data_IF_041279401343
#
_entry.id   IF_041279401343
#
_cell.length_a   1.000
_cell.length_b   1.000
_cell.length_c   1.000
_cell.angle_alpha   90.00
_cell.angle_beta   90.00
_cell.angle_gamma   90.00
#
_symmetry.space_group_name_H-M   'P 1'
#
loop_
_entity.id
_entity.type
_entity.pdbx_description
1 polymer ?
#
# COMPACT_ATOMS: atom_id res chain seq x y z
N UNK A 1 24.88 -4.93 -32.07
CA UNK A 1 25.88 -4.63 -30.81
C UNK A 1 24.91 -4.54 -29.46
N UNK A 2 24.98 -5.81 -28.99
CA UNK A 2 24.56 -5.92 -27.60
C UNK A 2 25.26 -5.02 -26.23
N UNK A 3 24.64 -3.64 -25.74
CA UNK A 3 25.16 -3.49 -24.74
C UNK A 3 25.05 -3.84 -23.11
N UNK A 4 26.46 -4.35 -23.04
CA UNK A 4 26.69 -4.84 -21.85
C UNK A 4 26.60 -4.00 -20.88
N UNK A 5 25.11 -4.60 -19.88
CA UNK A 5 24.80 -4.40 -19.26
C UNK A 5 25.93 -3.76 -17.88
N UNK A 6 26.43 -2.90 -17.39
CA UNK A 6 27.21 -2.67 -16.26
C UNK A 6 27.03 -3.01 -15.38
N UNK A 7 26.96 -4.03 -14.92
CA UNK A 7 26.93 -4.72 -13.06
C UNK A 7 27.43 -3.93 -12.10
N UNK A 8 26.43 -2.65 -11.79
CA UNK A 8 26.61 -2.07 -10.54
C UNK A 8 26.51 -2.95 -9.53
N UNK A 9 28.22 -2.99 -8.89
CA UNK A 9 27.98 -3.34 -7.37
C UNK A 9 27.45 -2.68 -6.09
N UNK A 10 26.31 -3.22 -5.66
CA UNK A 10 25.59 -2.49 -4.56
C UNK A 10 26.51 -2.14 -3.50
N UNK A 11 26.23 -0.81 -3.48
CA UNK A 11 27.13 -0.35 -1.94
C UNK A 11 26.50 -1.05 -0.95
N UNK A 12 25.55 -1.42 -0.74
CA UNK A 12 25.11 -2.24 0.87
C UNK A 12 24.47 -1.21 1.50
N UNK A 13 24.29 -0.14 1.31
CA UNK A 13 23.64 1.12 2.21
C UNK A 13 22.30 0.95 1.60
N UNK A 14 21.57 -0.27 2.30
CA UNK A 14 20.15 -0.29 1.80
C UNK A 14 19.21 1.02 3.02
N UNK A 15 18.41 1.43 2.57
CA UNK A 15 17.01 2.45 3.26
C UNK A 15 16.44 0.98 3.96
N UNK A 16 16.41 1.29 5.67
CA UNK A 16 16.00 0.45 6.62
C UNK A 16 14.62 0.62 6.32
N UNK A 17 13.91 -0.26 5.98
CA UNK A 17 12.02 -0.71 5.60
C UNK A 17 11.28 -1.13 6.46
N UNK A 18 10.36 -0.79 6.98
CA UNK A 18 9.27 -1.87 7.45
C UNK A 18 7.87 -1.90 6.39
N UNK A 19 7.48 -3.06 5.91
CA UNK A 19 6.51 -3.84 5.45
C UNK A 19 5.24 -4.23 6.32
N UNK A 20 4.26 -3.43 6.32
CA UNK A 20 3.37 -4.20 7.52
C UNK A 20 1.75 -4.55 7.08
N UNK A 21 1.46 -5.67 7.77
CA UNK A 21 0.84 -6.51 6.51
C UNK A 21 0.69 -7.73 5.56
N UNK A 22 1.99 -7.70 5.52
CA UNK A 22 1.91 -8.29 4.34
C UNK A 22 1.21 -9.82 3.95
N UNK A 23 0.45 -10.36 4.51
CA UNK A 23 -0.47 -11.46 4.69
C UNK A 23 0.28 -12.91 4.41
N UNK A 24 0.21 -12.61 3.27
CA UNK A 24 1.37 -14.14 2.68
C UNK A 24 2.68 -13.61 2.18
N UNK A 25 3.26 -13.01 2.58
CA UNK A 25 4.65 -12.35 2.22
C UNK A 25 5.28 -12.40 0.76
N UNK A 26 4.02 -12.50 -0.18
CA UNK A 26 4.47 -12.58 -1.43
C UNK A 26 4.97 -11.05 -2.02
N UNK A 27 4.75 -10.17 -1.57
CA UNK A 27 5.36 -9.06 -1.88
C UNK A 27 6.45 -8.64 -1.80
N UNK A 28 7.23 -9.40 -0.63
CA UNK A 28 8.36 -9.36 -0.01
C UNK A 28 9.32 -10.14 -0.95
N UNK A 29 8.80 -11.49 -1.40
CA UNK A 29 9.68 -12.35 -1.97
C UNK A 29 9.55 -11.69 -3.39
N UNK A 30 8.84 -11.31 -4.13
CA UNK A 30 8.83 -10.31 -5.68
C UNK A 30 9.58 -9.57 -5.41
N UNK A 31 9.83 -8.56 -4.31
CA UNK A 31 10.79 -7.44 -4.45
C UNK A 31 11.97 -8.42 -4.61
N UNK A 32 12.27 -9.20 -3.48
CA UNK A 32 13.80 -9.48 -3.80
C UNK A 32 14.12 -10.09 -4.83
N UNK A 33 13.42 -10.91 -5.56
CA UNK A 33 13.49 -11.62 -6.77
C UNK A 33 13.91 -10.81 -7.88
N UNK A 34 13.08 -9.53 -7.91
CA UNK A 34 13.18 -8.58 -9.06
C UNK A 34 14.50 -7.76 -8.63
N UNK A 35 15.14 -8.00 -7.25
CA UNK A 35 16.61 -7.18 -6.85
C UNK A 35 17.63 -8.27 -6.88
N UNK A 36 17.96 -9.82 -6.65
CA UNK A 36 18.68 -10.14 -6.80
C UNK A 36 20.36 -9.73 -7.36
N UNK A 37 19.72 -9.96 -8.50
CA UNK A 37 21.25 -8.99 -9.50
C UNK A 37 21.99 -8.02 -9.33
N UNK A 38 21.09 -7.11 -8.85
CA UNK A 38 21.55 -5.91 -8.27
C UNK A 38 21.83 -5.19 -7.23
N UNK A 39 21.16 -6.06 -6.18
CA UNK A 39 21.09 -5.78 -4.72
C UNK A 39 21.11 -6.69 -3.25
N UNK A 40 22.08 -7.87 -3.55
CA UNK A 40 22.22 -9.18 -3.35
C UNK A 40 21.96 -9.03 -1.73
N UNK A 41 21.87 -7.74 -0.74
CA UNK A 41 22.09 -7.65 0.21
C UNK A 41 20.71 -7.02 0.93
N UNK A 42 19.09 -6.78 0.03
CA UNK A 42 18.45 -6.08 -0.15
C UNK A 42 17.25 -6.70 1.12
N UNK A 43 17.39 -7.69 1.46
CA UNK A 43 16.54 -8.81 2.50
C UNK A 43 17.22 -8.20 3.93
N UNK A 44 18.69 -7.53 4.29
CA UNK A 44 19.00 -7.18 5.42
C UNK A 44 18.51 -6.17 6.10
N UNK A 45 17.95 -5.22 5.26
CA UNK A 45 17.45 -3.51 5.41
C UNK A 45 15.75 -3.98 5.44
N UNK A 46 15.22 -5.42 5.44
CA UNK A 46 13.89 -5.41 5.47
C UNK A 46 13.40 -6.02 6.55
N UNK A 47 12.41 -5.52 6.85
CA UNK A 47 11.42 -5.96 7.89
C UNK A 47 10.36 -6.12 7.59
N UNK A 48 9.62 -7.25 7.69
CA UNK A 48 7.83 -7.39 7.31
C UNK A 48 7.43 -7.88 8.28
N UNK A 49 5.95 -7.39 8.05
CA UNK A 49 5.28 -8.34 9.25
C UNK A 49 3.80 -8.51 9.07
N UNK A 50 3.48 -8.88 9.94
CA UNK A 50 1.52 -9.58 9.66
C UNK A 50 0.82 -9.21 10.69
N UNK A 51 -0.42 -9.12 11.00
CA UNK A 51 -0.62 -8.51 12.48
C UNK A 51 -1.17 -9.82 12.77
N UNK A 52 -1.64 -11.34 12.34
CA UNK A 52 -1.94 -12.53 12.89
C UNK A 52 -0.42 -13.05 13.43
N UNK A 53 -0.71 -14.05 14.48
CA UNK A 53 0.66 -14.57 15.10
C UNK A 53 0.82 -15.79 14.84
N UNK A 54 1.90 -16.27 14.72
CA UNK A 54 1.53 -18.11 14.67
C UNK A 54 1.44 -17.97 16.58
N UNK A 55 0.71 -19.53 16.32
CA UNK A 55 0.41 -19.63 18.04
C UNK A 55 1.55 -19.87 18.86
N UNK A 56 0.82 -19.68 19.69
CA UNK A 56 2.05 -19.31 21.51
C UNK A 56 2.74 -20.60 21.89
N UNK A 57 2.49 -21.90 20.97
CA UNK A 57 3.11 -23.32 21.45
C UNK A 57 4.84 -23.07 20.80
N UNK A 58 5.27 -22.10 19.92
CA UNK A 58 6.83 -21.92 19.30
C UNK A 58 7.33 -23.52 18.78
N UNK A 59 6.05 -24.07 18.24
CA UNK A 59 5.54 -25.08 16.87
C UNK A 59 5.64 -24.48 16.13
N UNK A 60 5.70 -24.88 14.89
CA UNK A 60 5.78 -24.08 13.42
C UNK A 60 4.60 -24.55 12.96
N UNK A 61 3.00 -24.72 14.08
CA UNK A 61 1.80 -24.33 13.82
C UNK A 61 1.28 -22.72 13.91
N UNK A 62 0.98 -22.58 12.25
CA UNK A 62 0.33 -21.09 12.14
C UNK A 62 -0.92 -21.08 12.54
N UNK A 63 -0.99 -20.35 13.24
CA UNK A 63 -2.19 -19.92 13.99
C UNK A 63 -3.58 -19.82 13.48
N UNK A 64 -3.49 -19.56 12.12
CA UNK A 64 -4.78 -20.68 10.84
C UNK A 64 -4.80 -21.86 11.25
N UNK A 65 -4.31 -22.61 11.78
CA UNK A 65 -4.29 -23.94 11.59
C UNK A 65 -4.65 -24.56 12.98
N UNK A 66 -4.92 -23.72 13.87
CA UNK A 66 -5.12 -24.31 15.31
C UNK A 66 -6.67 -23.90 15.95
N UNK A 67 -7.70 -23.02 14.91
CA UNK A 67 -8.86 -23.09 15.37
C UNK A 67 -9.48 -24.16 15.57
N UNK A 68 -9.75 -24.40 17.27
CA UNK A 68 -10.86 -25.12 17.65
C UNK A 68 -12.09 -25.35 16.78
N UNK A 69 -12.27 -26.30 16.66
CA UNK A 69 -14.02 -26.70 15.13
C UNK A 69 -14.21 -27.32 14.21
N UNK A 70 -12.75 -28.13 14.00
CA UNK A 70 -12.83 -28.99 12.99
C UNK A 70 -12.66 -28.39 11.66
N UNK A 71 -12.95 -27.14 11.16
CA UNK A 71 -12.56 -26.69 9.98
C UNK A 71 -10.62 -26.21 9.74
N UNK A 72 -10.59 -27.64 9.53
CA UNK A 72 -8.70 -27.68 9.02
C UNK A 72 -8.59 -26.26 7.84
N UNK A 73 -8.12 -25.62 8.30
CA UNK A 73 -7.13 -24.86 6.85
C UNK A 73 -6.63 -25.71 6.45
N UNK A 74 -6.38 -25.97 5.16
CA UNK A 74 -6.13 -26.97 4.08
C UNK A 74 -4.07 -26.75 4.70
N UNK A 75 -3.96 -28.29 5.16
CA UNK A 75 -2.47 -28.06 5.67
C UNK A 75 -1.28 -27.87 4.83
N UNK A 76 -1.64 -27.74 3.61
CA UNK A 76 -0.74 -27.20 2.54
C UNK A 76 -0.75 -25.64 2.22
N UNK A 77 -1.37 -24.72 2.43
CA UNK A 77 -1.63 -23.31 2.64
C UNK A 77 -0.57 -23.21 3.81
N UNK A 78 -0.86 -23.65 5.44
CA UNK A 78 0.62 -23.35 6.46
C UNK A 78 1.79 -24.06 5.99
N UNK A 79 2.27 -24.93 5.20
CA UNK A 79 3.24 -25.11 4.79
C UNK A 79 3.89 -24.34 3.68
N UNK A 80 3.05 -23.55 2.64
CA UNK A 80 3.52 -22.70 1.68
C UNK A 80 4.05 -21.47 2.59
N UNK A 81 3.27 -21.35 3.65
CA UNK A 81 2.99 -19.74 4.27
C UNK A 81 5.08 -20.00 5.20
N UNK A 82 4.81 -21.09 5.72
CA UNK A 82 5.94 -21.13 6.80
C UNK A 82 7.08 -21.30 5.56
N UNK A 83 6.92 -21.92 4.76
CA UNK A 83 8.67 -22.56 4.02
C UNK A 83 8.70 -20.85 3.39
N UNK A 84 7.72 -19.92 3.23
CA UNK A 84 7.97 -18.88 2.41
C UNK A 84 8.32 -17.65 3.85
N UNK A 85 8.01 -17.65 4.83
CA UNK A 85 8.68 -16.93 6.46
C UNK A 85 10.47 -17.46 6.14
N UNK A 86 10.59 -18.71 6.58
CA UNK A 86 11.45 -19.22 6.28
C UNK A 86 13.03 -19.08 5.42
N UNK A 87 12.02 -19.23 3.88
CA UNK A 87 13.03 -18.47 2.59
C UNK A 87 13.39 -17.11 2.74
N UNK A 88 12.94 -16.49 3.32
CA UNK A 88 12.58 -14.79 3.97
C UNK A 88 13.62 -14.31 4.73
N UNK A 89 13.14 -15.03 6.26
CA UNK A 89 14.61 -15.00 7.30
C UNK A 89 15.73 -15.51 6.20
N UNK A 90 16.25 -16.74 5.87
CA UNK A 90 17.41 -17.08 5.01
C UNK A 90 17.77 -16.16 3.98
N UNK A 91 17.38 -14.96 3.65
CA UNK A 91 17.63 -13.75 2.83
C UNK A 91 18.08 -12.61 3.55
N UNK A 92 17.95 -12.63 4.56
CA UNK A 92 17.88 -11.57 5.95
C UNK A 92 17.50 -10.21 6.41
N UNK A 93 15.88 -11.03 5.38
CA UNK A 93 14.62 -10.39 6.15
C UNK A 93 14.22 -10.64 7.65
N UNK A 94 14.39 -9.65 8.07
CA UNK A 94 13.46 -9.64 9.67
C UNK A 94 11.71 -9.90 9.47
N UNK A 95 10.99 -11.27 10.17
CA UNK A 95 9.57 -11.19 9.93
C UNK A 95 9.59 -11.37 11.50
N UNK A 96 8.33 -10.04 11.65
CA UNK A 96 7.76 -10.02 13.00
C UNK A 96 6.26 -10.03 12.72
N UNK A 97 5.70 -10.94 13.78
CA UNK A 97 4.06 -11.52 13.51
C UNK A 97 3.46 -10.86 14.92
N UNK A 98 2.24 -10.75 14.76
CA UNK A 98 1.32 -10.05 16.08
C UNK A 98 1.89 -8.25 15.89
N UNK A 99 2.56 -7.73 14.86
CA UNK A 99 2.43 -6.21 14.30
C UNK A 99 1.16 -5.87 14.22
N UNK A 100 0.93 -4.76 15.10
CA UNK A 100 -0.53 -3.95 15.01
C UNK A 100 0.08 -2.67 14.36
N UNK A 101 -0.26 -2.18 13.18
CA UNK A 101 0.03 -1.06 12.61
C UNK A 101 0.13 0.20 13.32
N UNK A 102 -1.41 0.28 14.34
CA UNK A 102 -1.33 1.23 14.93
C UNK A 102 -0.49 1.28 16.34
N UNK A 103 0.29 0.87 16.64
CA UNK A 103 1.50 0.25 17.45
C UNK A 103 3.02 -0.25 17.19
N UNK A 104 3.17 0.29 15.70
CA UNK A 104 4.63 0.00 15.44
C UNK A 104 5.54 0.35 16.84
N UNK A 105 5.37 1.74 17.34
CA UNK A 105 6.12 2.33 18.60
C UNK A 105 6.35 1.54 19.54
N UNK A 106 5.25 0.75 19.99
CA UNK A 106 5.17 -0.02 21.22
C UNK A 106 5.71 -1.56 21.29
N UNK A 107 5.94 -2.31 20.31
CA UNK A 107 6.22 -3.57 19.32
C UNK A 107 7.47 -3.76 20.11
N UNK A 108 7.59 -4.89 20.98
CA UNK A 108 9.14 -4.94 21.42
C UNK A 108 10.37 -4.97 20.40
N UNK A 109 10.07 -5.83 19.25
CA UNK A 109 11.24 -5.05 17.86
C UNK A 109 11.25 -4.47 17.37
N UNK A 110 10.49 -3.15 17.87
CA UNK A 110 10.65 -1.86 16.75
C UNK A 110 10.16 -0.84 17.36
N UNK A 111 10.34 -0.83 18.91
CA UNK A 111 10.26 0.74 19.64
C UNK A 111 11.57 1.53 19.70
N UNK A 112 12.21 0.61 19.71
CA UNK A 112 13.78 1.33 19.43
C UNK A 112 14.38 1.38 17.94
N UNK A 113 13.88 0.86 17.14
CA UNK A 113 13.89 0.93 15.88
C UNK A 113 13.97 2.54 14.68
N UNK A 114 14.53 2.92 13.95
CA UNK A 114 14.29 3.89 13.19
C UNK A 114 14.08 3.35 11.51
N UNK A 115 13.03 3.76 10.96
CA UNK A 115 13.03 3.17 9.57
C UNK A 115 12.89 4.07 8.45
N UNK A 116 13.73 4.34 7.35
CA UNK A 116 13.58 4.91 6.14
C UNK A 116 12.05 5.36 5.93
N UNK A 117 11.54 3.86 5.20
CA UNK A 117 10.92 3.65 4.57
C UNK A 117 9.46 2.68 5.47
N UNK A 118 8.35 3.13 5.60
CA UNK A 118 7.42 2.18 6.18
C UNK A 118 6.41 1.82 4.74
N UNK A 119 6.07 0.78 4.33
CA UNK A 119 5.17 0.42 3.82
C UNK A 119 4.06 -0.48 4.34
N UNK A 120 2.73 0.11 3.82
CA UNK A 120 1.34 -0.21 3.89
C UNK A 120 0.05 -0.66 3.11
N UNK A 121 0.71 -1.72 2.37
CA UNK A 121 -0.08 -1.69 1.11
C UNK A 121 -1.55 -2.56 1.14
N UNK A 122 -2.03 -1.56 0.40
CA UNK A 122 -3.83 -1.84 0.91
C UNK A 122 -4.43 -2.04 2.07
N UNK A 123 -4.05 -1.19 2.95
CA UNK A 123 -5.09 -1.33 4.14
C UNK A 123 -6.58 -1.54 4.16
N UNK A 124 -6.99 -2.91 5.52
CA UNK A 124 -8.61 -2.98 5.28
C UNK A 124 -8.46 -3.48 6.70
N UNK A 125 -9.50 -3.03 7.27
CA UNK A 125 -9.85 -3.80 8.85
C UNK A 125 -11.47 -4.62 8.45
N UNK A 126 -11.81 -4.62 7.44
CA UNK A 126 -12.89 -5.26 7.18
C UNK A 126 -14.40 -4.98 7.53
N UNK A 127 -14.23 -3.82 7.97
CA UNK A 127 -15.87 -2.77 7.52
C UNK A 127 -16.04 -2.31 6.55
N UNK A 128 -17.37 -1.88 6.42
CA UNK A 128 -17.74 -1.15 5.36
C UNK A 128 -17.50 0.28 5.28
N UNK A 129 -17.24 0.84 4.37
CA UNK A 129 -17.23 2.04 4.35
C UNK A 129 -17.90 2.99 5.11
N UNK A 130 -19.25 2.87 5.65
CA UNK A 130 -20.22 3.82 6.17
C UNK A 130 -19.60 3.67 7.28
N UNK A 131 -19.07 2.61 7.89
CA UNK A 131 -18.61 2.67 9.51
C UNK A 131 -17.42 3.18 9.98
N UNK A 132 -16.87 3.86 8.39
CA UNK A 132 -15.83 5.37 8.85
C UNK A 132 -14.63 4.82 9.88
N UNK A 133 -13.86 3.28 10.32
CA UNK A 133 -13.26 3.04 11.05
C UNK A 133 -12.04 3.16 10.34
N UNK A 134 -11.76 3.25 9.25
CA UNK A 134 -10.46 2.68 8.45
C UNK A 134 -9.53 4.28 8.61
N UNK A 135 -10.43 5.33 8.73
CA UNK A 135 -10.15 6.61 8.82
C UNK A 135 -9.42 6.88 9.72
N UNK A 136 -10.10 6.29 11.20
CA UNK A 136 -9.35 6.89 12.46
C UNK A 136 -7.72 5.81 12.44
N UNK A 137 -7.98 4.28 12.03
CA UNK A 137 -6.65 3.34 11.86
C UNK A 137 -5.88 3.70 11.18
N UNK A 138 -6.02 4.40 10.02
CA UNK A 138 -4.55 4.78 9.16
C UNK A 138 -4.46 6.81 9.98
N UNK A 139 -5.46 7.16 10.66
CA UNK A 139 -4.55 8.16 11.38
C UNK A 139 -3.48 7.48 12.55
N UNK A 140 -4.10 6.61 13.26
CA UNK A 140 -2.97 5.80 14.33
C UNK A 140 -1.90 5.43 14.06
N UNK A 141 -1.87 4.84 12.60
CA UNK A 141 -0.80 4.08 11.92
C UNK A 141 0.06 5.63 11.70
N UNK A 142 0.01 6.77 11.19
CA UNK A 142 0.69 7.60 10.81
C UNK A 142 1.26 7.99 12.11
N UNK A 143 0.57 8.21 13.15
CA UNK A 143 0.86 8.31 14.30
C UNK A 143 2.28 7.78 15.07
N UNK A 144 1.81 6.48 14.99
CA UNK A 144 2.85 5.51 15.39
C UNK A 144 3.87 5.33 14.69
N UNK A 145 3.74 5.78 13.36
CA UNK A 145 5.15 5.41 12.38
C UNK A 145 5.92 6.61 12.59
N UNK A 146 4.88 8.10 13.11
CA UNK A 146 5.90 9.47 13.57
C UNK A 146 7.43 8.82 14.38
N UNK A 147 6.88 8.22 15.22
CA UNK A 147 8.16 8.14 16.32
C UNK A 147 8.91 6.87 15.85
N UNK A 148 8.62 6.11 15.11
CA UNK A 148 9.79 4.99 14.46
C UNK A 148 10.38 5.68 13.21
N UNK A 149 10.08 6.91 12.69
CA UNK A 149 10.88 7.23 11.77
C UNK A 149 11.61 9.01 12.21
N UNK A 150 12.50 9.34 11.44
CA UNK A 150 12.71 10.46 11.63
C UNK A 150 12.90 11.62 10.62
N UNK A 151 12.53 12.77 10.66
CA UNK A 151 12.56 13.78 9.36
C UNK A 151 13.16 13.39 8.28
N UNK A 152 12.42 13.31 7.38
CA UNK A 152 13.08 12.86 5.46
C UNK A 152 12.56 11.89 5.91
N UNK A 153 11.76 10.84 6.18
CA UNK A 153 11.53 9.09 6.50
C UNK A 153 10.20 9.36 5.64
N UNK A 154 9.78 7.92 5.07
CA UNK A 154 8.98 8.19 3.98
C UNK A 154 7.79 6.92 4.36
N UNK A 155 6.24 7.12 4.10
CA UNK A 155 5.50 6.20 4.13
C UNK A 155 4.80 6.14 2.95
N UNK A 156 4.57 4.78 2.78
CA UNK A 156 4.11 4.33 1.00
C UNK A 156 3.33 3.27 1.49
N UNK A 157 2.19 4.48 1.06
CA UNK A 157 0.21 3.90 1.16
C UNK A 157 0.01 3.53 -0.49
N UNK A 158 -0.23 2.03 -0.53
CA UNK A 158 -1.11 1.77 -1.36
C UNK A 158 -2.71 1.45 -1.42
N UNK A 159 -3.45 2.29 -2.08
CA UNK A 159 -4.73 2.43 -1.88
C UNK A 159 -5.45 2.13 -2.85
N UNK A 160 -6.54 1.54 -3.38
CA UNK A 160 -7.84 1.25 -4.91
C UNK A 160 -8.32 3.16 -4.94
N UNK A 161 -8.15 3.13 -6.17
CA UNK A 161 -8.28 4.23 -7.31
C UNK A 161 -9.23 3.79 -8.15
N UNK A 162 -10.67 3.98 -8.33
CA UNK A 162 -11.31 4.09 -9.68
C UNK A 162 -11.19 5.04 -9.96
N UNK A 163 -11.44 5.28 -11.68
CA UNK A 163 -11.37 6.68 -12.26
C UNK A 163 -12.27 7.33 -11.96
N UNK A 164 -13.74 6.80 -11.88
CA UNK A 164 -15.15 7.94 -10.92
C UNK A 164 -15.11 8.19 -9.56
N UNK A 165 -14.64 7.36 -8.78
CA UNK A 165 -14.77 7.83 -7.27
C UNK A 165 -13.60 8.26 -6.55
N UNK A 166 -12.06 8.49 -7.13
CA UNK A 166 -10.96 8.31 -6.66
C UNK A 166 -11.07 9.10 -5.63
N UNK A 167 -11.73 10.48 -5.79
CA UNK A 167 -11.98 11.61 -4.24
C UNK A 167 -12.46 11.10 -3.49
N UNK A 168 -13.63 10.39 -3.91
CA UNK A 168 -14.70 9.63 -2.04
C UNK A 168 -14.03 8.74 -1.78
N UNK A 169 -12.85 7.66 -2.60
CA UNK A 169 -11.61 6.81 -2.03
C UNK A 169 -10.91 7.70 -0.84
N UNK A 170 -10.43 8.40 -1.21
CA UNK A 170 -9.06 9.17 -0.83
C UNK A 170 -9.80 10.21 0.31
N UNK A 171 -11.08 10.75 -0.15
CA UNK A 171 -11.63 11.91 0.81
C UNK A 171 -12.30 11.47 2.07
N UNK A 172 -13.11 10.57 1.70
CA UNK A 172 -13.96 9.71 2.93
C UNK A 172 -13.37 8.52 3.23
N UNK A 173 -13.15 7.38 2.05
CA UNK A 173 -12.87 5.91 2.95
C UNK A 173 -12.15 5.86 3.60
N UNK A 174 -10.65 6.50 3.34
CA UNK A 174 -9.63 6.21 3.81
C UNK A 174 -9.13 7.76 4.61
N UNK A 175 -9.52 9.15 3.92
CA UNK A 175 -9.59 10.22 4.58
C UNK A 175 -7.44 10.36 4.57
N UNK A 176 -6.75 9.87 3.81
CA UNK A 176 -6.04 9.77 3.94
C UNK A 176 -5.15 11.07 4.25
N UNK A 177 -5.55 12.31 3.19
CA UNK A 177 -4.97 13.18 3.30
C UNK A 177 -4.57 13.98 4.69
N UNK A 178 -6.27 13.91 5.40
CA UNK A 178 -5.88 14.54 6.89
C UNK A 178 -4.93 13.27 8.24
N UNK A 179 -4.97 12.06 7.81
CA UNK A 179 -4.49 11.14 8.67
C UNK A 179 -2.91 11.51 8.35
N UNK A 180 -2.31 11.95 7.20
CA UNK A 180 -1.25 12.29 6.92
C UNK A 180 -0.42 13.97 7.89
N UNK A 181 -1.56 14.69 7.22
CA UNK A 181 -1.13 16.04 7.92
C UNK A 181 -1.56 15.94 9.50
N UNK A 182 -2.22 15.44 10.09
CA UNK A 182 -2.49 15.69 11.43
C UNK A 182 -0.92 14.75 12.12
N UNK A 183 0.03 14.00 11.39
CA UNK A 183 0.93 13.59 12.03
C UNK A 183 2.44 14.16 11.34
N UNK A 184 2.47 15.43 10.61
CA UNK A 184 3.30 15.88 9.87
C UNK A 184 4.06 15.34 9.16
N UNK A 185 3.11 14.62 7.98
CA UNK A 185 3.14 14.12 6.50
C UNK A 185 2.74 14.51 6.04
N UNK A 186 4.06 14.80 4.53
CA UNK A 186 3.21 15.20 3.02
C UNK A 186 4.14 14.37 2.57
N UNK A 187 2.46 14.44 1.30
CA UNK A 187 2.45 13.89 -0.07
C UNK A 187 3.54 14.57 -0.73
N UNK A 188 4.65 13.76 -1.37
CA UNK A 188 5.43 13.87 -2.57
C UNK A 188 5.84 13.16 -3.22
N UNK A 189 4.82 12.08 -3.76
CA UNK A 189 4.45 11.17 -4.54
C UNK A 189 3.25 10.54 -4.44
N UNK A 190 2.25 10.99 -5.71
CA UNK A 190 0.77 9.89 -6.08
C UNK A 190 1.78 8.93 -7.50
N UNK A 191 1.68 7.59 -7.30
CA UNK A 191 2.15 7.00 -8.50
C UNK A 191 0.99 5.81 -8.74
N UNK A 192 1.59 5.29 -10.07
CA UNK A 192 0.92 3.86 -10.68
C UNK A 192 1.07 2.58 -9.76
N UNK A 193 0.60 1.77 -8.95
CA UNK A 193 0.91 0.54 -8.74
C UNK A 193 0.34 -0.93 -9.22
N UNK A 194 1.22 -1.14 -9.94
CA UNK A 194 1.15 -2.40 -10.95
C UNK A 194 2.47 -3.12 -10.97
N UNK A 195 2.20 -4.47 -12.13
CA UNK A 195 3.17 -5.01 -12.31
C UNK A 195 4.88 -4.51 -12.48
N UNK A 196 4.55 -3.65 -13.93
CA UNK A 196 5.78 -2.91 -13.81
C UNK A 196 6.65 -2.49 -13.00
N UNK A 197 6.10 -1.83 -11.64
CA UNK A 197 6.60 -1.21 -10.51
C UNK A 197 7.31 -2.35 -9.64
N UNK A 198 6.13 -3.52 -9.27
CA UNK A 198 5.94 -4.40 -8.52
C UNK A 198 5.58 -5.89 -8.65
N UNK A 199 6.60 -6.15 -10.29
CA UNK A 199 6.29 -7.43 -10.62
C UNK A 199 6.06 -8.61 -9.57
N UNK A 200 5.15 -9.40 -10.23
CA UNK A 200 5.10 -10.77 -9.31
C UNK A 200 3.73 -10.25 -8.05
N UNK A 201 3.67 -8.97 -7.65
CA UNK A 201 2.63 -8.05 -6.50
C UNK A 201 1.11 -8.72 -6.65
N UNK A 202 0.11 -9.37 -6.31
CA UNK A 202 -0.68 -9.58 -6.86
C UNK A 202 -1.83 -9.61 -5.22
N UNK A 203 -2.72 -8.67 -5.27
CA UNK A 203 -3.59 -7.91 -3.99
C UNK A 203 -4.80 -9.34 -4.25
N UNK A 204 -5.14 -10.23 -3.31
CA UNK A 204 -6.02 -10.78 -3.45
C UNK A 204 -7.19 -10.47 -1.66
N UNK A 205 -8.77 -10.68 -1.79
CA UNK A 205 -9.55 -10.46 -1.13
C UNK A 205 -8.69 -11.09 0.28
N UNK A 206 -9.32 -10.90 0.86
CA UNK A 206 -9.31 -11.47 3.00
C UNK A 206 -9.35 -12.96 2.67
N UNK A 207 -10.82 -13.42 2.55
CA UNK A 207 -12.41 -13.76 2.06
C UNK A 207 -12.29 -14.64 1.09
N UNK A 208 -11.45 -14.61 0.22
CA UNK A 208 -11.72 -15.34 -1.45
C UNK A 208 -10.20 -15.07 -1.84
N UNK A 209 -9.96 -16.63 -2.75
CA UNK A 209 -8.90 -16.26 -3.78
C UNK A 209 -9.12 -15.27 -5.13
N UNK A 210 -10.14 -15.10 -4.94
CA UNK A 210 -10.36 -13.83 -5.96
C UNK A 210 -9.41 -12.22 -5.94
N UNK A 211 -9.95 -11.77 -6.95
CA UNK A 211 -8.68 -10.54 -7.43
C UNK A 211 -10.12 -9.13 -6.22
N UNK A 212 -9.62 -8.33 -5.68
CA UNK A 212 -10.20 -7.55 -5.94
C UNK A 212 -10.35 -6.49 -6.91
N UNK A 213 -12.00 -6.75 -7.60
CA UNK A 213 -12.24 -5.59 -8.42
C UNK A 213 -11.46 -4.09 -8.76
N UNK A 214 -12.00 -3.45 -6.73
CA UNK A 214 -11.10 -2.45 -6.85
C UNK A 214 -9.26 -2.61 -7.07
N UNK A 215 -8.77 -3.21 -7.10
CA UNK A 215 -7.34 -3.59 -7.13
C UNK A 215 -7.12 -3.54 -8.42
N UNK A 216 -7.62 -3.15 -10.09
CA UNK A 216 -7.21 -3.23 -11.21
C UNK A 216 -6.73 -1.33 -11.19
N UNK A 217 -6.49 -0.70 -10.17
CA UNK A 217 -6.13 0.54 -10.20
C UNK A 217 -5.60 0.75 -8.38
N UNK A 218 -4.99 0.34 -8.55
CA UNK A 218 -3.81 0.80 -7.21
C UNK A 218 -3.34 1.95 -7.73
N UNK A 219 -2.95 2.93 -6.85
CA UNK A 219 -2.39 3.77 -6.59
C UNK A 219 -1.19 3.85 -5.16
N UNK A 220 -0.09 4.26 -5.49
CA UNK A 220 1.08 4.35 -4.34
C UNK A 220 1.11 6.01 -3.94
N UNK A 221 0.87 6.13 -2.71
CA UNK A 221 0.89 7.73 -2.17
C UNK A 221 1.95 7.68 -1.36
N UNK A 222 2.89 8.09 -1.05
CA UNK A 222 4.43 8.59 -1.05
C UNK A 222 4.38 9.77 -0.06
N UNK A 223 4.74 9.79 0.78
CA UNK A 223 3.96 10.63 2.12
C UNK A 223 6.05 10.53 3.08
N UNK A 224 6.64 12.48 2.74
CA UNK A 224 7.36 12.03 3.59
C UNK A 224 7.23 12.78 5.26
N UNK A 225 7.60 12.59 5.96
CA UNK A 225 7.92 13.50 7.53
C UNK A 225 8.52 14.90 7.21
N UNK A 226 8.05 15.62 7.27
CA UNK A 226 8.61 17.04 7.37
C UNK A 226 8.60 17.70 8.80
N UNK A 227 9.52 18.74 9.49
CA UNK A 227 8.86 19.55 10.21
C UNK A 227 8.01 20.71 10.37
N UNK A 228 7.78 21.28 9.52
CA UNK A 228 6.82 22.28 9.29
C UNK A 228 5.87 21.72 7.63
N UNK A 229 4.74 21.99 7.46
CA UNK A 229 3.86 21.76 6.44
C UNK A 229 3.99 22.67 5.63
N UNK A 230 4.99 23.45 5.35
CA UNK A 230 4.81 24.80 4.90
C UNK A 230 6.26 24.09 3.36
N UNK A 231 6.91 23.45 4.15
CA UNK A 231 8.01 22.41 3.72
C UNK A 231 7.91 21.49 2.29
N UNK A 232 6.52 21.54 2.03
CA UNK A 232 6.55 20.83 0.62
C UNK A 232 6.17 21.32 -0.81
N UNK A 233 5.99 20.17 -1.82
CA UNK A 233 6.24 20.35 -3.12
C UNK A 233 4.69 21.02 -3.21
N UNK A 234 4.05 22.03 -3.90
CA UNK A 234 2.64 22.48 -4.24
C UNK A 234 2.27 21.06 -4.63
N UNK A 235 1.24 20.75 -3.55
CA UNK A 235 0.09 19.78 -3.74
C UNK A 235 -1.19 20.15 -4.07
N UNK A 236 -1.47 19.61 -5.18
CA UNK A 236 -2.39 20.28 -5.98
C UNK A 236 -3.40 19.57 -5.46
N UNK A 237 -4.34 19.43 -4.44
CA UNK A 237 -5.46 19.33 -3.32
C UNK A 237 -6.85 20.03 -3.66
N UNK A 238 -8.07 19.75 -3.95
CA UNK A 238 -9.15 20.19 -4.09
C UNK A 238 -9.92 19.26 -2.63
N UNK A 239 -10.91 20.07 -2.95
CA UNK A 239 -11.75 19.72 -1.72
C UNK A 239 -13.62 19.86 -1.85
N UNK A 240 -14.26 18.31 -1.81
CA UNK A 240 -15.38 18.18 -1.73
C UNK A 240 -16.02 17.77 -0.56
N UNK A 241 -17.62 17.50 -0.20
CA UNK A 241 -18.40 17.44 0.37
C UNK A 241 -19.19 15.84 -0.03
N UNK A 242 -19.05 14.70 1.25
CA UNK A 242 -19.48 13.52 1.37
C UNK A 242 -19.91 13.33 2.73
N UNK A 243 -20.87 12.75 2.15
CA UNK A 243 -22.07 12.91 3.23
C UNK A 243 -22.20 14.11 4.15
N UNK A 244 -22.47 14.80 3.54
CA UNK A 244 -22.22 16.69 5.16
C UNK A 244 -20.85 16.84 5.10
N UNK A 245 -19.77 16.37 4.94
CA UNK A 245 -18.82 16.47 5.34
C UNK A 245 -18.19 17.26 4.66
N UNK A 246 -17.04 18.01 4.70
CA UNK A 246 -16.03 18.79 3.89
C UNK A 246 -14.62 17.50 3.51
N UNK A 247 -14.10 17.02 2.74
CA UNK A 247 -12.76 16.16 2.41
C UNK A 247 -11.75 16.46 1.85
N UNK A 248 -10.64 16.55 1.92
CA UNK A 248 -9.60 17.03 0.61
C UNK A 248 -9.46 15.72 0.03
N UNK A 249 -8.50 16.16 -0.79
CA UNK A 249 -7.80 14.99 -1.83
C UNK A 249 -6.79 15.24 -2.49
N UNK A 250 -5.55 14.47 -2.93
CA UNK A 250 -4.57 14.57 -4.10
C UNK A 250 -5.00 14.71 -5.42
N UNK A 251 -4.94 15.44 -6.30
CA UNK A 251 -5.95 14.94 -8.06
C UNK A 251 -4.77 15.04 -8.85
N UNK A 252 -3.13 15.27 -8.37
CA UNK A 252 -2.07 15.42 -9.43
C UNK A 252 -1.42 14.11 -9.03
N UNK A 253 -1.32 13.59 -10.06
CA UNK A 253 -0.24 11.75 -10.32
C UNK A 253 0.91 12.49 -10.58
N UNK A 254 2.23 11.63 -10.48
CA UNK A 254 3.08 12.24 -10.51
C UNK A 254 3.91 10.88 -10.92
N UNK A 255 3.28 9.90 -11.85
CA UNK A 255 3.72 8.60 -12.62
C UNK A 255 5.34 9.10 -13.36
N UNK A 256 5.14 10.09 -13.75
CA UNK A 256 6.49 10.62 -14.71
C UNK A 256 7.68 10.60 -14.21
N UNK A 257 7.00 11.28 -12.70
CA UNK A 257 8.92 11.69 -12.29
C UNK A 257 9.36 10.63 -11.40
N UNK A 258 10.95 10.29 -11.53
CA UNK A 258 11.82 9.13 -11.82
C UNK A 258 11.12 8.99 -10.62
N UNK A 259 11.32 7.29 -10.55
CA UNK A 259 11.86 6.37 -8.96
C UNK A 259 12.78 6.50 -8.79
N UNK A 260 13.43 7.56 -8.32
CA UNK A 260 14.61 7.29 -7.28
C UNK A 260 14.89 5.80 -6.50
N UNK A 261 14.70 4.53 -6.54
CA UNK A 261 15.12 3.64 -5.98
C UNK A 261 16.85 3.48 -6.48
N UNK A 262 17.31 4.89 -7.63
CA UNK A 262 18.96 4.61 -7.41
C UNK A 262 19.55 5.86 -6.52
N UNK A 263 18.48 7.12 -6.38
CA UNK A 263 20.00 7.82 -5.75
C UNK A 263 19.79 8.14 -4.75
N UNK A 264 20.92 7.25 -4.03
CA UNK A 264 21.77 7.77 -2.68
C UNK A 264 22.33 9.13 -2.96
N UNK A 265 21.24 10.10 -1.87
CA UNK A 265 22.51 11.35 -2.17
C UNK A 265 23.85 11.65 -1.58
N UNK A 266 24.33 11.71 -2.41
CA UNK A 266 25.72 12.58 -2.17
C UNK A 266 25.20 13.61 -2.71
N UNK A 267 24.92 14.97 -1.30
CA UNK A 267 25.02 16.09 -1.94
C UNK A 267 26.58 16.69 -2.35
N UNK A 268 26.53 17.13 -3.32
CA UNK A 268 27.43 18.33 -4.11
C UNK A 268 26.85 19.50 -4.56
N UNK A 269 26.62 20.44 -4.14
CA UNK A 269 26.48 21.52 -5.21
C UNK A 269 27.50 22.24 -5.86
N UNK A 270 27.01 22.14 -6.93
CA UNK A 270 27.64 22.80 -7.98
C UNK A 270 26.43 23.26 -8.73
N UNK A 271 26.71 24.54 -9.45
CA UNK A 271 25.77 25.45 -9.95
C UNK A 271 25.23 25.23 -11.77
N UNK A 272 24.19 25.61 -12.39
CA UNK A 272 23.60 25.96 -13.54
C UNK A 272 24.12 25.53 -14.77
N UNK A 273 23.83 24.81 -15.59
CA UNK A 273 23.32 25.31 -17.17
C UNK A 273 22.35 24.89 -17.82
N UNK A 274 21.78 25.36 -17.96
CA UNK A 274 20.73 25.37 -19.26
C UNK A 274 21.15 24.45 -20.45
N UNK A 275 20.06 23.22 -20.65
CA UNK A 275 20.24 23.38 -22.58
C UNK A 275 18.80 22.69 -22.43
N UNK A 276 17.90 23.14 -23.02
CA UNK A 276 16.61 22.51 -23.81
C UNK A 276 16.95 21.42 -25.10
N UNK A 277 16.46 20.51 -25.00
CA UNK A 277 16.09 19.93 -26.20
C UNK A 277 14.96 19.04 -26.31
N UNK A 278 13.71 19.17 -26.45
CA UNK A 278 12.79 18.43 -26.91
C UNK A 278 12.44 17.20 -27.99
N UNK A 279 12.40 16.14 -27.71
CA UNK A 279 12.61 14.61 -28.44
C UNK A 279 10.72 14.46 -28.20
N UNK A 280 10.23 14.53 -29.03
CA UNK A 280 8.62 14.10 -29.53
C UNK A 280 8.55 12.71 -29.39
N UNK A 281 7.95 11.64 -29.03
CA UNK A 281 7.60 10.58 -29.41
C UNK A 281 6.41 10.24 -29.25
N UNK A 282 5.82 10.51 -30.46
CA UNK A 282 4.12 10.20 -30.89
C UNK A 282 4.35 8.53 -30.79
N UNK A 283 3.30 8.27 -29.82
CA UNK A 283 2.47 7.01 -29.37
C UNK A 283 1.14 7.10 -30.69
N UNK A 284 1.15 5.86 -31.52
CA UNK A 284 -0.09 5.80 -32.20
C UNK A 284 -0.85 4.58 -31.45
N UNK A 285 -2.06 5.43 -31.06
CA UNK A 285 -3.26 4.71 -30.47
C UNK A 285 -3.75 3.53 -31.57
N UNK A 286 -3.73 2.21 -31.27
CA UNK A 286 -4.87 1.59 -31.82
C UNK A 286 -5.91 1.45 -31.09
N UNK A 287 -7.21 1.79 -31.52
CA UNK A 287 -8.59 1.78 -31.23
C UNK A 287 -9.07 0.42 -31.56
N UNK A 288 -8.88 -0.58 -30.51
CA UNK A 288 -10.37 -1.72 -30.92
C UNK A 288 -11.42 -1.51 -30.40
N UNK A 289 -12.25 -0.77 -31.01
CA UNK A 289 -13.90 -0.39 -30.98
C UNK A 289 -14.36 -2.16 -30.68
N UNK A 290 -14.67 -2.59 -29.54
CA UNK A 290 -16.02 -3.74 -29.25
C UNK A 290 -16.94 -2.67 -28.26
N UNK A 291 -18.14 -2.89 -28.75
CA UNK A 291 -19.64 -2.39 -27.93
C UNK A 291 -19.45 -3.36 -27.18
N UNK A 292 -19.61 -3.31 -25.77
CA UNK A 292 -20.32 -4.57 -25.18
C UNK A 292 -20.36 -3.65 -23.75
N UNK A 293 -22.13 -3.19 -23.94
CA UNK A 293 -22.73 -2.73 -22.54
C UNK A 293 -23.03 -3.59 -21.66
N UNK A 294 -22.15 -4.05 -20.65
CA UNK A 294 -22.65 -4.90 -19.28
C UNK A 294 -22.09 -4.40 -18.26
N UNK A 295 -23.18 -3.56 -17.61
CA UNK A 295 -23.58 -2.89 -16.42
C UNK A 295 -23.46 -3.89 -15.34
N UNK A 296 -22.28 -3.96 -15.05
CA UNK A 296 -21.58 -4.94 -13.69
C UNK A 296 -21.75 -3.97 -12.49
N UNK A 297 -22.81 -4.14 -11.84
CA UNK A 297 -23.48 -3.86 -10.26
C UNK A 297 -22.52 -3.99 -9.15
N UNK A 298 -21.87 -3.45 -8.26
CA UNK A 298 -20.71 -3.35 -7.24
C UNK A 298 -21.37 -4.26 -6.22
N UNK A 299 -21.47 -5.39 -5.67
CA UNK A 299 -22.29 -5.92 -4.23
C UNK A 299 -20.84 -6.20 -3.50
N UNK A 300 -20.62 -5.81 -2.01
CA UNK A 300 -19.88 -6.23 -1.37
C UNK A 300 -21.06 -6.67 -0.08
N UNK A 301 -21.39 -8.13 -0.23
CA UNK A 301 -22.07 -8.96 0.89
C UNK A 301 -21.21 -8.80 2.31
N UNK A 302 -21.86 -7.81 3.15
CA UNK A 302 -21.41 -8.04 4.78
C UNK A 302 -22.57 -9.26 5.47
N UNK A 303 -22.42 -10.35 5.61
CA UNK A 303 -22.98 -11.26 6.11
C UNK A 303 -22.99 -10.93 7.90
N UNK A 304 -24.35 -9.76 8.20
CA UNK A 304 -24.09 -9.96 9.88
C UNK A 304 -23.90 -10.91 10.62
N UNK A 305 -23.81 -11.22 11.57
CA UNK A 305 -23.85 -12.17 12.65
C UNK A 305 -25.18 -12.97 12.91
N UNK A 306 -26.30 -11.95 13.01
CA UNK A 306 -27.71 -12.31 13.30
C UNK A 306 -28.55 -13.23 12.46
N UNK A 307 -28.03 -13.60 10.75
CA UNK A 307 -28.74 -14.56 10.40
C UNK A 307 -29.98 -13.98 9.40
N UNK A 308 -30.46 -12.62 9.51
CA UNK A 308 -30.98 -11.88 8.99
C UNK A 308 -30.88 -11.34 7.46
N UNK A 309 -30.82 -12.03 6.46
CA UNK A 309 -30.86 -11.61 4.85
C UNK A 309 -31.87 -10.57 4.51
N UNK A 310 -31.15 -9.46 4.47
CA UNK A 310 -31.60 -8.26 4.17
C UNK A 310 -31.16 -7.72 2.66
N UNK A 311 -31.65 -7.73 1.48
CA UNK A 311 -30.97 -7.31 0.78
C UNK A 311 -30.55 -5.47 0.46
N UNK A 312 -29.55 -5.04 0.80
CA UNK A 312 -28.98 -3.48 0.95
C UNK A 312 -28.88 -3.35 -0.91
N UNK A 313 -29.03 -4.11 -2.09
CA UNK A 313 -28.54 -3.75 -3.04
C UNK A 313 -29.39 -2.67 -3.57
N UNK A 314 -30.76 -3.30 -3.49
CA UNK A 314 -32.13 -1.82 -3.96
C UNK A 314 -32.09 -0.89 -3.13
N UNK A 315 -32.27 -0.65 -1.90
CA UNK A 315 -32.34 0.48 -1.55
C UNK A 315 -31.11 1.81 -1.90
N UNK A 316 -30.13 0.60 -2.70
CA UNK A 316 -28.70 1.58 -2.25
C UNK A 316 -28.79 2.46 -3.93
N UNK A 317 -29.66 1.92 -4.74
CA UNK A 317 -30.09 2.52 -6.08
C UNK A 317 -31.01 3.32 -6.07
N UNK A 318 -31.93 3.60 -5.43
CA UNK A 318 -33.15 4.18 -5.14
C UNK A 318 -32.67 5.13 -4.85
N UNK A 319 -31.81 5.17 -3.72
CA UNK A 319 -31.01 6.50 -3.22
C UNK A 319 -29.96 7.19 -3.58
N UNK A 320 -29.20 6.52 -4.78
CA UNK A 320 -28.37 7.38 -5.12
C UNK A 320 -28.77 7.82 -6.83
N UNK A 321 -30.27 7.12 -7.16
CA UNK A 321 -30.79 7.84 -8.30
C UNK A 321 -31.00 9.58 -7.75
N UNK A 322 -31.89 9.51 -6.94
CA UNK A 322 -32.66 10.82 -5.75
C UNK A 322 -31.98 11.39 -5.64
N UNK A 323 -30.57 11.51 -5.41
CA UNK A 323 -29.73 12.40 -4.97
C UNK A 323 -28.63 12.94 -5.67
N UNK A 324 -28.36 12.51 -7.32
CA UNK A 324 -28.62 12.94 -8.49
C UNK A 324 -28.89 13.95 -9.20
N UNK A 325 -30.42 13.71 -8.92
CA UNK A 325 -31.76 14.73 -9.45
C UNK A 325 -32.32 15.87 -8.76
N UNK A 326 -31.28 16.18 -7.51
CA UNK A 326 -32.03 17.39 -7.15
C UNK A 326 -30.30 17.86 -6.80
#
# INVERSE_FOLDING_TARGET
MAAKSKNRKCSGNHKKRLFVGENTFRGIWSLLKKHKGNHPNLGESITASEINPLNERNEMSCGYCDKKNGQHYKREFCSKFCRRIEGLKSRGVTVILGLDAEKIHEHSQTKNEKFDRIHWNCPHDGSGYREQTLPLILKRFFESSSKVQDKGGRIHITLAQTEEKWAFYQGYIYNITAAAESNSYSLCAKRSFGPERYPGYCHRKTKSRENALAANRLREFVFVKVDNQTDCCDQDTETDIFYGEKRKYYTRNTDNESSSYSKSATSSITSSNDDSSSSNHTYVSLSNSNNDTDTDIFGFLAISSDGTDTDVSTEFLTEMMHNLAN
#
